data_IF_737537308101
#
_entry.id   IF_737537308101
#
_cell.length_a   1.000
_cell.length_b   1.000
_cell.length_c   1.000
_cell.angle_alpha   90.00
_cell.angle_beta   90.00
_cell.angle_gamma   90.00
#
_symmetry.space_group_name_H-M   'P 1'
#
loop_
_entity.id
_entity.type
_entity.pdbx_description
1 polymer ?
#
# COMPACT_ATOMS: atom_id res chain seq x y z
N UNK A 1 -8.68 -31.39 29.03
CA UNK A 1 -8.38 -29.91 28.42
C UNK A 1 -8.27 -30.03 27.11
N UNK A 2 -8.61 -29.53 26.20
CA UNK A 2 -7.98 -29.37 24.74
C UNK A 2 -7.72 -27.84 24.50
N UNK A 3 -6.31 -28.11 23.02
CA UNK A 3 -5.70 -26.50 22.41
C UNK A 3 -5.73 -27.22 21.15
N UNK A 4 -6.45 -26.34 20.85
CA UNK A 4 -5.59 -25.90 19.38
C UNK A 4 -5.54 -24.81 18.89
N UNK A 5 -4.69 -25.12 17.65
CA UNK A 5 -4.14 -23.38 16.98
C UNK A 5 -3.59 -23.50 15.79
N UNK A 6 -4.04 -23.04 14.67
CA UNK A 6 -3.60 -23.02 13.51
C UNK A 6 -2.54 -21.34 13.00
N UNK A 7 -1.74 -21.24 12.02
CA UNK A 7 -1.32 -20.09 11.35
C UNK A 7 -1.04 -20.49 9.94
N UNK A 8 -1.68 -19.65 9.02
CA UNK A 8 -1.26 -19.86 7.67
C UNK A 8 -0.85 -18.26 7.32
N UNK A 9 0.19 -18.74 6.28
CA UNK A 9 1.06 -17.44 5.65
C UNK A 9 0.58 -17.59 4.13
N UNK A 10 0.09 -16.58 3.46
CA UNK A 10 -0.50 -16.17 2.41
C UNK A 10 0.28 -15.54 1.12
N UNK A 11 0.42 -16.23 0.12
CA UNK A 11 1.80 -15.01 -0.71
C UNK A 11 1.59 -15.73 -1.88
N UNK A 12 1.09 -15.05 -3.14
CA UNK A 12 0.44 -14.72 -4.43
C UNK A 12 1.65 -13.96 -5.23
N UNK A 13 1.95 -14.19 -6.75
CA UNK A 13 2.41 -13.53 -7.40
C UNK A 13 1.64 -14.03 -8.51
N UNK A 14 2.00 -12.71 -9.72
CA UNK A 14 1.36 -13.04 -10.98
C UNK A 14 2.32 -13.61 -12.13
N UNK A 15 1.76 -14.54 -12.49
CA UNK A 15 3.42 -15.27 -13.27
C UNK A 15 3.40 -14.95 -14.69
N UNK A 16 1.74 -15.25 -15.53
CA UNK A 16 1.69 -14.63 -16.75
C UNK A 16 -0.01 -14.01 -17.39
N UNK A 17 -0.10 -12.99 -17.66
CA UNK A 17 -0.92 -12.53 -18.48
C UNK A 17 -1.18 -12.25 -20.09
N UNK A 18 -0.47 -12.63 -20.77
CA UNK A 18 -0.66 -13.21 -21.80
C UNK A 18 0.51 -11.88 -22.70
N UNK A 19 -0.28 -11.14 -23.67
CA UNK A 19 0.61 -9.99 -24.52
C UNK A 19 0.61 -9.16 -23.74
N UNK A 20 -0.14 -8.93 -22.59
CA UNK A 20 -1.00 -7.69 -21.55
C UNK A 20 0.51 -7.51 -20.86
N UNK A 21 0.71 -5.74 -21.03
CA UNK A 21 1.89 -5.23 -19.96
C UNK A 21 1.24 -5.50 -18.34
N UNK A 22 -0.34 -5.14 -18.36
CA UNK A 22 -0.90 -5.05 -17.16
C UNK A 22 -2.38 -5.79 -16.97
N UNK A 23 -2.96 -5.98 -16.24
CA UNK A 23 -4.36 -5.85 -16.17
C UNK A 23 -4.84 -4.62 -15.21
N UNK A 24 -5.76 -3.84 -15.43
CA UNK A 24 -6.33 -2.63 -14.91
C UNK A 24 -7.70 -3.40 -14.13
N UNK A 25 -8.23 -3.10 -12.91
CA UNK A 25 -9.27 -3.80 -12.02
C UNK A 25 -10.01 -2.47 -12.34
N UNK A 26 -11.45 -2.71 -11.94
CA UNK A 26 -12.92 -1.62 -12.15
C UNK A 26 -12.99 -0.98 -10.67
N UNK A 27 -11.91 -0.81 -9.91
CA UNK A 27 -11.66 -0.14 -8.59
C UNK A 27 -11.74 1.80 -9.00
N UNK A 28 -12.45 2.17 -8.93
CA UNK A 28 -12.74 3.46 -9.01
C UNK A 28 -12.22 4.02 -7.39
N UNK A 29 -11.70 5.24 -7.36
CA UNK A 29 -11.71 5.86 -6.27
C UNK A 29 -11.44 7.76 -6.72
N UNK A 30 -12.09 8.44 -6.65
CA UNK A 30 -12.30 9.26 -7.34
C UNK A 30 -11.34 9.61 -8.94
N UNK A 31 -12.08 8.39 -9.50
CA UNK A 31 -11.67 8.29 -11.01
C UNK A 31 -10.77 7.82 -11.65
N UNK A 32 -9.78 7.70 -9.91
CA UNK A 32 -8.52 6.98 -10.13
C UNK A 32 -8.80 5.46 -9.84
N UNK A 33 -7.83 4.94 -11.04
CA UNK A 33 -7.76 3.58 -10.61
C UNK A 33 -6.64 2.76 -10.06
N UNK A 34 -6.66 2.39 -8.79
CA UNK A 34 -5.25 2.36 -8.31
C UNK A 34 -4.51 0.84 -8.31
N UNK A 35 -5.64 0.30 -9.05
CA UNK A 35 -4.91 -1.43 -8.75
C UNK A 35 -4.82 -1.99 -10.34
N UNK A 36 -3.26 -2.87 -10.36
CA UNK A 36 -2.81 -3.27 -11.42
C UNK A 36 -2.46 -4.55 -11.30
N UNK A 37 -2.78 -5.38 -12.11
CA UNK A 37 -1.79 -6.72 -11.90
C UNK A 37 -0.38 -7.11 -12.83
N UNK A 38 0.37 -7.19 -12.56
CA UNK A 38 1.72 -6.76 -13.28
C UNK A 38 2.71 -8.09 -13.29
N UNK A 39 2.90 -9.13 -14.27
CA UNK A 39 3.78 -10.41 -13.75
C UNK A 39 4.67 -9.71 -12.72
N UNK A 40 5.11 -10.73 -12.02
CA UNK A 40 6.20 -10.07 -10.81
C UNK A 40 5.42 -9.70 -9.36
N UNK A 41 4.24 -9.16 -9.56
CA UNK A 41 3.62 -8.57 -8.91
C UNK A 41 2.71 -9.51 -8.20
N UNK A 42 1.71 -9.30 -6.62
CA UNK A 42 0.93 -9.67 -6.37
C UNK A 42 -0.14 -9.72 -7.09
N UNK A 43 -1.15 -10.14 -7.44
CA UNK A 43 -2.75 -10.04 -8.09
C UNK A 43 -3.40 -8.79 -7.07
N UNK A 44 -4.05 -7.65 -7.66
CA UNK A 44 -4.74 -6.48 -7.08
C UNK A 44 -3.76 -6.07 -6.41
N UNK A 45 -2.06 -5.65 -7.14
CA UNK A 45 -1.26 -4.52 -6.31
C UNK A 45 -1.50 -3.27 -6.93
N UNK A 46 -0.99 -2.00 -5.71
CA UNK A 46 -1.76 -1.13 -6.09
C UNK A 46 -0.36 -0.24 -6.60
N UNK A 47 -0.53 0.81 -7.39
CA UNK A 47 0.24 1.74 -8.40
C UNK A 47 -0.08 2.85 -8.49
N UNK A 48 0.64 3.40 -7.27
CA UNK A 48 0.53 4.98 -6.83
C UNK A 48 1.98 5.40 -6.45
N UNK A 49 1.62 6.77 -6.47
CA UNK A 49 2.98 7.83 -6.13
C UNK A 49 3.08 7.90 -4.71
N UNK A 50 4.18 7.55 -4.09
CA UNK A 50 4.40 7.28 -2.92
C UNK A 50 4.33 8.80 -2.01
N UNK A 51 3.38 8.76 -1.14
CA UNK A 51 3.82 9.76 -0.32
C UNK A 51 4.63 9.83 0.89
N UNK A 52 4.96 10.67 1.21
CA UNK A 52 5.83 11.53 2.36
C UNK A 52 5.20 11.99 3.77
N UNK A 53 4.15 11.93 3.79
CA UNK A 53 3.13 12.30 4.70
C UNK A 53 2.42 13.70 4.08
N UNK A 54 2.18 14.75 5.23
CA UNK A 54 1.24 15.72 4.93
C UNK A 54 2.16 16.86 4.92
N UNK A 55 1.96 18.05 3.92
CA UNK A 55 2.85 19.36 4.31
C UNK A 55 2.12 19.88 5.68
N UNK A 56 3.02 20.29 6.84
CA UNK A 56 2.68 20.73 7.91
C UNK A 56 2.30 22.01 7.86
N UNK A 57 2.95 23.02 7.32
CA UNK A 57 3.18 24.22 6.92
C UNK A 57 3.83 24.91 5.39
N UNK A 58 3.28 26.16 5.43
CA UNK A 58 4.09 26.68 4.21
C UNK A 58 4.99 27.00 3.73
N UNK A 59 5.92 26.85 4.75
CA UNK A 59 7.29 26.53 4.79
C UNK A 59 7.94 25.33 4.37
N UNK A 60 7.48 24.37 4.77
CA UNK A 60 7.45 22.75 4.09
C UNK A 60 7.30 22.61 2.60
N UNK A 61 6.24 23.92 2.28
CA UNK A 61 5.64 23.59 0.55
C UNK A 61 6.99 24.28 -0.35
N UNK A 62 7.22 26.11 0.26
CA UNK A 62 8.28 26.48 0.07
C UNK A 62 9.72 26.25 -0.46
N UNK A 63 10.11 25.02 0.64
CA UNK A 63 10.91 24.58 0.64
C UNK A 63 11.47 22.95 -0.01
N UNK A 64 10.25 22.22 -0.66
CA UNK A 64 9.77 21.45 -1.67
C UNK A 64 10.24 22.31 -2.58
N UNK A 65 11.62 21.73 -3.22
CA UNK A 65 11.78 22.39 -4.44
C UNK A 65 12.84 21.26 -5.09
N UNK A 66 12.83 21.62 -6.68
CA UNK A 66 13.82 20.68 -7.69
C UNK A 66 14.32 21.58 -8.54
N UNK A 67 15.73 21.61 -8.53
CA UNK A 67 16.92 21.98 -8.89
C UNK A 67 17.69 22.03 -10.30
N UNK A 68 17.24 21.69 -11.98
CA UNK A 68 17.72 21.51 -12.75
C UNK A 68 19.10 21.40 -12.74
N UNK A 69 19.82 19.76 -13.30
CA UNK A 69 20.89 20.07 -12.68
C UNK A 69 21.30 20.53 -14.57
N UNK A 70 20.98 20.87 -15.29
CA UNK A 70 21.59 21.17 -16.56
C UNK A 70 20.64 23.09 -16.59
N UNK A 71 20.36 23.43 -15.85
CA UNK A 71 20.39 24.96 -15.86
C UNK A 71 20.29 25.56 -14.36
N UNK A 72 20.17 25.03 -13.45
CA UNK A 72 20.39 25.58 -12.02
C UNK A 72 18.90 26.18 -11.96
N UNK A 73 17.61 26.18 -12.62
CA UNK A 73 16.47 26.29 -12.30
C UNK A 73 16.23 26.00 -11.39
N UNK A 74 15.48 26.61 -10.03
CA UNK A 74 14.65 26.10 -8.89
C UNK A 74 13.28 26.17 -8.99
N UNK A 75 12.72 25.23 -8.85
CA UNK A 75 11.49 24.95 -9.16
C UNK A 75 10.45 24.72 -7.87
N UNK A 76 9.57 24.52 -7.42
CA UNK A 76 8.54 24.01 -6.69
C UNK A 76 7.99 22.70 -7.34
N UNK A 77 8.17 21.31 -6.68
CA UNK A 77 7.72 20.02 -6.63
C UNK A 77 6.44 20.19 -7.16
N UNK A 78 5.32 20.68 -6.25
CA UNK A 78 4.05 20.56 -5.57
C UNK A 78 3.67 22.28 -5.24
N UNK A 79 3.58 22.95 -6.75
CA UNK A 79 3.21 24.23 -6.97
C UNK A 79 1.98 25.07 -6.29
N UNK A 80 0.92 24.02 -6.32
CA UNK A 80 -0.61 24.25 -5.53
C UNK A 80 -0.48 23.43 -4.57
N UNK A 81 0.20 23.11 -4.20
CA UNK A 81 0.24 22.15 -2.45
C UNK A 81 -0.17 23.62 -1.38
N UNK A 82 -0.78 23.09 -0.72
CA UNK A 82 -1.72 24.03 0.70
C UNK A 82 -0.99 22.84 2.00
N UNK A 83 -0.88 23.60 2.71
CA UNK A 83 -1.04 22.80 4.15
C UNK A 83 -2.23 21.94 4.45
N UNK A 84 -1.95 20.62 5.01
CA UNK A 84 -2.53 19.49 4.97
C UNK A 84 -2.42 18.96 3.62
N UNK A 85 -2.25 19.52 2.74
CA UNK A 85 -1.96 18.16 1.46
C UNK A 85 -1.14 17.85 1.03
N UNK A 86 -1.14 16.30 0.43
CA UNK A 86 -0.29 14.94 0.70
C UNK A 86 1.23 15.91 0.47
N UNK A 87 2.23 15.38 0.73
CA UNK A 87 3.29 15.36 -0.09
C UNK A 87 3.92 14.42 -0.37
N UNK A 88 3.81 14.34 -1.91
CA UNK A 88 4.34 12.90 -3.00
C UNK A 88 5.76 13.18 -2.97
N UNK A 89 5.90 12.00 -3.38
CA UNK A 89 8.03 11.73 -3.53
C UNK A 89 8.05 11.79 -5.32
N UNK A 90 9.22 12.75 -5.67
CA UNK A 90 9.24 12.50 -6.70
C UNK A 90 10.74 11.57 -7.17
N UNK A 91 10.17 10.50 -7.48
CA UNK A 91 10.95 9.23 -7.63
C UNK A 91 11.84 9.23 -8.81
N UNK A 92 11.41 9.71 -9.84
CA UNK A 92 12.29 10.10 -10.92
C UNK A 92 13.44 11.21 -10.76
N UNK A 93 13.29 12.04 -9.76
CA UNK A 93 13.86 13.20 -9.44
C UNK A 93 13.79 14.34 -11.09
N UNK A 94 12.81 14.80 -11.31
CA UNK A 94 12.55 15.50 -12.72
C UNK A 94 12.10 16.49 -12.29
N UNK A 95 11.44 16.82 -11.17
CA UNK A 95 10.71 17.89 -10.34
C UNK A 95 9.34 18.56 -10.03
N UNK A 96 8.58 17.04 -11.13
CA UNK A 96 7.59 16.81 -11.75
C UNK A 96 6.34 16.02 -11.38
N UNK A 97 5.70 15.58 -10.18
CA UNK A 97 4.67 14.70 -10.09
C UNK A 97 4.22 14.27 -10.82
N UNK A 98 4.23 12.99 -11.84
CA UNK A 98 3.62 12.45 -12.70
C UNK A 98 3.72 10.66 -12.50
N UNK A 99 2.86 10.08 -13.47
CA UNK A 99 2.67 8.80 -13.74
C UNK A 99 4.21 8.11 -13.35
N UNK A 100 5.20 8.52 -14.11
CA UNK A 100 6.26 8.00 -14.03
C UNK A 100 6.96 7.65 -12.17
N UNK A 101 6.30 8.37 -11.59
CA UNK A 101 6.71 8.56 -9.87
C UNK A 101 6.19 7.31 -9.02
N UNK A 102 5.24 6.51 -9.77
CA UNK A 102 4.26 5.21 -9.28
C UNK A 102 5.39 4.28 -8.85
N UNK A 103 4.87 3.50 -8.14
CA UNK A 103 5.41 2.14 -7.35
C UNK A 103 4.42 1.46 -6.86
N UNK A 104 4.99 0.60 -7.17
CA UNK A 104 3.86 -1.02 -6.60
C UNK A 104 3.94 -0.56 -4.91
N UNK A 105 2.90 -0.80 -4.47
CA UNK A 105 2.63 -0.62 -2.71
C UNK A 105 1.64 -1.61 -2.11
N UNK A 106 2.57 -2.92 -2.00
CA UNK A 106 0.71 -4.04 -1.45
C UNK A 106 0.78 -4.50 -2.33
N UNK A 107 -1.06 -5.25 -1.43
CA UNK A 107 -1.73 -5.66 -2.62
C UNK A 107 -3.35 -5.62 -1.62
N UNK A 108 -4.58 -5.32 -2.73
CA UNK A 108 -5.76 -4.96 -1.97
C UNK A 108 -5.59 -6.10 -1.04
N UNK A 109 -6.13 -5.90 0.17
CA UNK A 109 -7.42 -6.79 0.52
C UNK A 109 -6.71 -8.55 0.75
N UNK A 110 -5.07 -8.29 0.98
CA UNK A 110 -4.49 -9.81 0.85
C UNK A 110 -3.35 -9.70 2.55
N UNK A 111 -4.23 -10.42 3.58
CA UNK A 111 -3.78 -10.26 4.63
C UNK A 111 -1.75 -11.03 4.95
N UNK A 112 -1.20 -10.82 4.96
CA UNK A 112 -0.37 -11.69 5.13
C UNK A 112 -0.15 -13.26 5.91
N UNK A 113 -0.65 -12.75 7.29
CA UNK A 113 -0.93 -13.62 8.00
C UNK A 113 -2.47 -14.18 8.56
N UNK A 114 -3.07 -14.98 8.72
CA UNK A 114 -4.43 -15.67 9.41
C UNK A 114 -3.84 -17.07 10.60
N UNK A 115 -5.00 -16.38 11.29
CA UNK A 115 -4.36 -17.35 12.70
C UNK A 115 -5.72 -17.90 13.69
N UNK A 116 -5.48 -18.81 14.38
CA UNK A 116 -6.67 -19.45 14.74
C UNK A 116 -6.14 -20.14 15.89
N UNK A 117 -6.95 -20.33 17.15
CA UNK A 117 -6.83 -20.67 18.81
C UNK A 117 -8.06 -21.71 19.44
N UNK A 118 -8.20 -22.20 19.99
CA UNK A 118 -9.18 -23.12 20.61
C UNK A 118 -8.87 -23.75 21.87
N UNK A 119 -9.07 -22.95 22.45
CA UNK A 119 -9.58 -23.32 24.35
C UNK A 119 -10.44 -24.21 24.85
N UNK A 120 -10.32 -25.04 25.41
CA UNK A 120 -11.60 -25.78 26.20
C UNK A 120 -10.51 -26.72 27.37
N UNK A 121 -11.80 -26.42 28.23
CA UNK A 121 -11.56 -26.38 29.50
C UNK A 121 -12.44 -26.80 29.93
N UNK A 122 -12.80 -28.02 31.14
CA UNK A 122 -13.50 -28.91 31.96
C UNK A 122 -13.33 -28.63 33.67
N UNK A 123 -14.13 -28.67 34.84
CA UNK A 123 -13.94 -28.44 35.99
C UNK A 123 -15.51 -28.21 36.85
N UNK A 124 -15.57 -29.28 37.17
CA UNK A 124 -16.60 -29.85 38.51
C UNK A 124 -18.05 -29.38 37.65
N UNK A 125 -18.54 -30.35 36.56
CA UNK A 125 -19.71 -29.66 35.57
C UNK A 125 -19.28 -28.39 34.99
N UNK A 126 -18.50 -27.88 34.99
CA UNK A 126 -18.42 -26.71 34.31
C UNK A 126 -17.84 -26.64 33.10
N UNK A 127 -17.84 -26.49 31.82
CA UNK A 127 -17.18 -26.38 30.41
C UNK A 127 -17.13 -24.88 29.76
N UNK A 128 -16.02 -24.47 29.85
CA UNK A 128 -15.82 -23.31 29.29
C UNK A 128 -14.93 -23.46 27.50
N UNK A 129 -15.68 -23.07 26.48
CA UNK A 129 -14.92 -22.91 25.27
C UNK A 129 -14.07 -21.44 24.80
N UNK A 130 -13.37 -20.94 24.20
CA UNK A 130 -12.91 -19.97 23.32
C UNK A 130 -12.05 -19.74 22.13
N UNK A 131 -12.50 -19.63 21.26
CA UNK A 131 -11.96 -19.48 20.14
C UNK A 131 -12.15 -18.32 19.71
N UNK A 132 -10.00 -18.31 19.39
CA UNK A 132 -9.77 -16.57 19.05
C UNK A 132 -9.52 -16.81 17.28
N UNK A 133 -9.78 -16.04 16.86
CA UNK A 133 -8.93 -15.23 14.75
C UNK A 133 -8.32 -14.03 15.32
N UNK A 134 -7.82 -14.33 13.83
CA UNK A 134 -6.87 -13.15 13.88
C UNK A 134 -6.67 -13.15 12.14
N UNK A 135 -6.50 -11.79 11.72
CA UNK A 135 -5.31 -11.56 10.34
C UNK A 135 -4.35 -10.62 10.88
N UNK A 136 -3.02 -10.90 10.35
CA UNK A 136 -2.61 -9.53 10.40
C UNK A 136 -1.53 -9.33 9.28
N UNK A 137 -0.84 -8.36 8.49
CA UNK A 137 -0.47 -8.10 7.31
C UNK A 137 -0.97 -6.75 6.53
#
# INVERSE_FOLDING_TARGET
>A
MNIGANIAHFNNTVKDIGVNAFISHNNDVNSMKPLRSTVGQPWFSYFLIESAGLFRNQQEIDNYTWTDPKTNAVKKIQPNAKPGDLKFIDADNNGIINDGDRKYMGAYDMPNYTYGMNLGAGWKNINLNVTLMGVSG
#
